data_IF_794435798633
#
_entry.id   IF_794435798633
#
_cell.length_a   1.000
_cell.length_b   1.000
_cell.length_c   1.000
_cell.angle_alpha   90.00
_cell.angle_beta   90.00
_cell.angle_gamma   90.00
#
_symmetry.space_group_name_H-M   'P 1'
#
loop_
_entity.id
_entity.type
_entity.pdbx_description
1 polymer ?
#
# COMPACT_ATOMS: atom_id res chain seq x y z
N UNK A 1 -25.87 23.51 17.47
CA UNK A 1 -25.47 24.59 16.45
C UNK A 1 -24.03 23.56 15.66
N UNK A 2 -23.37 22.66 16.33
CA UNK A 2 -22.29 21.85 15.36
C UNK A 2 -22.90 21.01 15.26
N UNK A 3 -23.82 19.76 15.26
CA UNK A 3 -24.16 18.60 15.08
C UNK A 3 -25.21 19.03 13.67
N UNK A 4 -25.48 20.50 13.48
CA UNK A 4 -26.30 20.62 12.13
C UNK A 4 -25.42 20.70 11.55
N UNK A 5 -24.50 21.67 11.23
CA UNK A 5 -23.34 21.70 10.35
C UNK A 5 -22.59 20.23 9.87
N UNK A 6 -22.26 19.45 10.89
CA UNK A 6 -22.08 18.27 10.33
C UNK A 6 -23.21 17.22 9.58
N UNK A 7 -24.00 17.47 9.77
CA UNK A 7 -25.11 16.74 9.18
C UNK A 7 -25.57 17.21 7.29
N UNK A 8 -25.38 18.66 7.62
CA UNK A 8 -25.29 19.21 6.07
C UNK A 8 -24.09 18.57 5.38
N UNK A 9 -22.94 19.11 5.61
CA UNK A 9 -21.57 18.56 5.53
C UNK A 9 -21.89 16.79 4.69
N UNK A 10 -22.36 16.03 5.96
CA UNK A 10 -22.61 14.42 5.49
C UNK A 10 -23.15 14.48 4.34
N UNK A 11 -24.41 15.34 4.29
CA UNK A 11 -25.49 15.07 3.32
C UNK A 11 -25.20 15.80 1.84
N UNK A 12 -24.03 16.81 1.88
CA UNK A 12 -23.68 17.39 0.91
C UNK A 12 -22.17 16.48 -0.10
N UNK A 13 -21.91 15.67 0.79
CA UNK A 13 -20.54 15.06 0.44
C UNK A 13 -21.45 13.50 0.02
N UNK A 14 -22.57 13.02 0.29
CA UNK A 14 -23.34 11.88 -0.18
C UNK A 14 -24.02 12.53 -1.31
N UNK A 15 -24.69 13.58 -1.54
CA UNK A 15 -25.43 13.80 -2.92
C UNK A 15 -24.12 14.11 -3.95
N UNK A 16 -23.21 14.87 -3.36
CA UNK A 16 -21.60 15.07 -4.26
C UNK A 16 -21.33 13.42 -5.17
N UNK A 17 -21.29 12.27 -3.85
CA UNK A 17 -20.52 11.06 -4.20
C UNK A 17 -21.22 10.35 -5.34
N UNK A 18 -23.22 10.47 -5.00
CA UNK A 18 -23.99 10.23 -6.10
C UNK A 18 -23.49 10.55 -8.17
N UNK A 19 -22.52 11.04 -8.20
CA UNK A 19 -21.97 12.02 -8.96
C UNK A 19 -20.36 11.79 -9.35
N UNK A 20 -20.08 11.39 -8.82
CA UNK A 20 -18.68 11.27 -8.57
C UNK A 20 -18.18 9.68 -8.54
N UNK A 21 -18.52 9.17 -7.61
CA UNK A 21 -18.34 7.78 -7.69
C UNK A 21 -19.37 6.72 -8.63
N UNK A 22 -18.77 5.69 -9.58
CA UNK A 22 -19.41 4.83 -9.89
C UNK A 22 -20.10 3.60 -8.38
N UNK A 23 -19.38 3.27 -7.77
CA UNK A 23 -19.77 2.68 -6.92
C UNK A 23 -18.67 3.01 -5.17
N UNK A 24 -19.17 2.98 -4.50
CA UNK A 24 -18.95 3.36 -2.97
C UNK A 24 -19.27 2.18 -2.05
N UNK A 25 -18.76 1.60 -1.25
CA UNK A 25 -18.53 0.96 -0.26
C UNK A 25 -18.26 1.11 1.37
N UNK A 26 -18.55 1.07 2.21
CA UNK A 26 -18.22 1.82 3.48
C UNK A 26 -18.50 0.83 4.20
N UNK A 27 -17.46 0.18 4.68
CA UNK A 27 -17.70 -0.86 5.83
C UNK A 27 -16.79 -0.48 7.36
N UNK A 28 -16.94 -0.62 8.13
CA UNK A 28 -16.58 -0.90 9.63
C UNK A 28 -16.25 -2.11 10.24
N UNK A 29 -14.78 -2.25 10.66
CA UNK A 29 -14.16 -3.06 10.93
C UNK A 29 -14.08 -2.75 12.36
N UNK A 30 -13.87 -3.99 13.15
CA UNK A 30 -14.38 -4.42 14.79
C UNK A 30 -13.16 -3.56 15.08
N UNK A 31 -12.02 -3.39 14.64
CA UNK A 31 -10.83 -2.75 14.62
C UNK A 31 -9.91 -1.62 14.01
N UNK A 32 -9.17 -0.92 14.33
CA UNK A 32 -8.18 0.20 13.13
C UNK A 32 -7.54 -0.64 12.52
N UNK A 33 -7.74 -0.94 11.55
CA UNK A 33 -6.79 -1.35 10.38
C UNK A 33 -5.51 -0.97 9.92
N UNK A 34 -4.61 -1.77 10.30
CA UNK A 34 -3.15 -1.18 9.95
C UNK A 34 -2.54 -1.57 8.48
N UNK A 35 -2.70 -2.76 8.30
CA UNK A 35 -2.49 -2.91 6.84
C UNK A 35 -3.34 -4.32 5.94
N UNK A 36 -3.41 -3.94 4.78
CA UNK A 36 -4.59 -4.60 3.67
C UNK A 36 -3.50 -4.56 2.82
N UNK A 37 -3.72 -6.18 2.13
CA UNK A 37 -2.83 -6.65 1.12
C UNK A 37 -4.07 -7.67 0.12
N UNK A 38 -4.06 -7.70 -1.31
CA UNK A 38 -4.67 -9.15 -1.96
C UNK A 38 -3.99 -10.12 -1.85
N UNK A 39 -5.01 -10.98 -1.61
CA UNK A 39 -4.65 -12.70 -1.39
C UNK A 39 -4.89 -13.72 -2.47
N UNK A 40 -6.26 -12.86 -3.39
CA UNK A 40 -6.59 -13.18 -4.80
C UNK A 40 -7.42 -11.95 -5.24
N UNK A 41 -8.13 -12.36 -6.28
CA UNK A 41 -8.71 -11.72 -7.19
C UNK A 41 -10.07 -11.43 -6.76
N UNK A 42 -10.23 -11.73 -5.43
CA UNK A 42 -11.88 -11.40 -4.80
C UNK A 42 -11.17 -11.57 -3.53
N UNK A 43 -9.98 -11.71 -2.55
CA UNK A 43 -10.12 -11.46 -1.45
C UNK A 43 -8.95 -10.92 -0.65
N UNK A 44 -9.15 -9.86 -0.26
CA UNK A 44 -7.78 -9.56 0.83
C UNK A 44 -7.89 -10.06 1.92
N UNK A 45 -6.45 -9.78 2.62
CA UNK A 45 -6.46 -9.99 4.15
C UNK A 45 -5.98 -8.32 4.67
N UNK A 46 -6.65 -8.84 6.00
CA UNK A 46 -6.81 -7.04 6.52
C UNK A 46 -6.11 -7.90 8.05
N UNK A 47 -5.09 -7.08 8.29
CA UNK A 47 -4.91 -6.89 9.95
C UNK A 47 -5.15 -5.75 10.31
N UNK A 48 -6.13 -6.41 12.35
CA UNK A 48 -6.88 -5.26 13.18
C UNK A 48 -5.08 -4.97 14.07
N UNK A 49 -5.53 -3.87 14.90
CA UNK A 49 -4.65 -3.86 15.80
C UNK A 49 -5.82 -3.24 17.20
N UNK A 50 -5.24 -4.27 18.13
CA UNK A 50 -5.99 -3.96 19.03
C UNK A 50 -5.00 -3.89 20.34
N UNK A 51 -5.00 -2.95 21.18
CA UNK A 51 -4.08 -2.59 22.19
C UNK A 51 -3.77 -3.43 23.33
N UNK A 52 -4.68 -4.03 23.60
CA UNK A 52 -5.47 -5.12 25.03
C UNK A 52 -5.11 -6.40 24.79
N UNK A 53 -4.36 -7.02 23.39
CA UNK A 53 -3.90 -8.51 23.46
C UNK A 53 -3.81 -9.53 22.29
N UNK A 54 -5.07 -8.84 21.50
CA UNK A 54 -5.00 -9.77 20.12
C UNK A 54 -4.60 -8.99 19.01
N UNK A 55 -3.74 -8.90 18.30
CA UNK A 55 -3.82 -8.33 16.77
C UNK A 55 -4.33 -9.30 15.47
N UNK A 56 -5.44 -8.88 15.40
CA UNK A 56 -6.27 -9.36 14.58
C UNK A 56 -5.81 -9.60 13.05
N UNK A 57 -5.61 -11.29 12.19
CA UNK A 57 -5.23 -11.20 10.72
C UNK A 57 -6.87 -11.90 10.52
N UNK A 58 -7.20 -11.18 9.36
CA UNK A 58 -8.95 -11.87 8.66
C UNK A 58 -8.67 -11.82 6.88
N UNK A 59 -8.86 -12.74 6.91
CA UNK A 59 -9.14 -12.84 5.11
C UNK A 59 -10.68 -12.70 4.68
N UNK A 60 -11.10 -11.83 4.24
CA UNK A 60 -12.28 -11.04 3.82
C UNK A 60 -12.53 -11.19 2.47
N UNK A 61 -13.89 -11.80 1.89
CA UNK A 61 -14.06 -11.71 0.56
C UNK A 61 -14.72 -10.67 0.19
N UNK A 62 -14.34 -9.81 -0.91
CA UNK A 62 -15.27 -8.89 -1.58
C UNK A 62 -16.99 -9.18 -1.84
N UNK A 63 -17.72 -8.32 -1.64
CA UNK A 63 -18.52 -8.85 -2.70
C UNK A 63 -18.90 -9.41 -3.76
N UNK A 64 -19.52 -9.94 -4.29
CA UNK A 64 -19.73 -10.46 -5.33
C UNK A 64 -20.11 -9.51 -6.75
N UNK A 65 -20.76 -8.51 -6.10
CA UNK A 65 -21.60 -7.54 -7.58
C UNK A 65 -20.66 -6.10 -6.83
N UNK A 66 -19.05 -5.75 -6.97
CA UNK A 66 -19.03 -4.41 -6.42
C UNK A 66 -20.59 -3.36 -7.53
N UNK A 67 -20.28 -3.85 -8.52
CA UNK A 67 -20.74 -2.59 -9.32
C UNK A 67 -22.59 -3.64 -9.36
N UNK A 68 -23.25 -2.43 -8.99
CA UNK A 68 -25.23 -2.35 -8.91
C UNK A 68 -25.62 -2.11 -10.18
N UNK A 69 -26.23 -2.61 -11.20
CA UNK A 69 -26.77 -2.45 -12.29
C UNK A 69 -28.28 -2.07 -12.17
N UNK A 70 -28.64 -2.45 -11.09
CA UNK A 70 -29.87 -1.69 -10.43
C UNK A 70 -30.32 -1.27 -9.14
N UNK A 71 -30.49 -0.68 -8.49
CA UNK A 71 -30.79 -0.04 -7.08
C UNK A 71 -31.84 -1.00 -6.52
N UNK A 72 -31.27 -2.07 -6.25
CA UNK A 72 -32.76 -3.06 -5.47
C UNK A 72 -32.05 -3.29 -4.55
N UNK A 73 -32.69 -2.32 -3.41
CA UNK A 73 -32.27 -2.62 -1.64
C UNK A 73 -31.05 -2.97 -1.25
N UNK A 74 -31.17 -3.81 -0.08
CA UNK A 74 -30.20 -3.98 0.93
C UNK A 74 -30.50 -5.48 -0.01
N UNK A 75 -28.86 -5.97 -0.39
CA UNK A 75 -28.41 -7.12 -1.15
C UNK A 75 -27.24 -8.15 -0.30
N UNK A 76 -27.72 -8.95 0.12
CA UNK A 76 -26.89 -10.10 0.73
C UNK A 76 -25.36 -10.12 -0.05
N UNK A 77 -25.34 -10.20 -1.21
CA UNK A 77 -24.30 -10.37 -1.96
C UNK A 77 -23.72 -9.06 -2.21
N UNK A 78 -24.15 -7.93 -1.24
CA UNK A 78 -23.00 -6.99 -0.84
C UNK A 78 -22.15 -6.70 -0.18
N UNK A 79 -22.16 -7.60 1.10
CA UNK A 79 -21.77 -7.49 2.44
C UNK A 79 -19.95 -8.39 2.21
N UNK A 80 -18.96 -7.76 2.66
CA UNK A 80 -17.88 -8.63 2.96
C UNK A 80 -18.03 -10.02 3.35
N UNK A 81 -17.17 -10.95 3.18
CA UNK A 81 -17.49 -12.11 4.06
C UNK A 81 -16.40 -12.91 4.43
N UNK A 82 -16.09 -13.13 5.93
CA UNK A 82 -15.09 -13.78 7.06
C UNK A 82 -15.06 -15.28 6.65
N UNK A 83 -13.73 -15.44 5.55
CA UNK A 83 -13.52 -16.47 5.20
C UNK A 83 -12.92 -17.10 6.24
N UNK A 84 -11.70 -16.92 6.44
CA UNK A 84 -10.65 -17.53 7.73
C UNK A 84 -10.30 -15.99 8.51
N UNK A 85 -9.75 -17.00 9.83
CA UNK A 85 -9.38 -15.95 10.68
C UNK A 85 -8.46 -16.30 11.72
N UNK A 86 -7.16 -15.28 12.34
CA UNK A 86 -6.16 -15.75 13.68
C UNK A 86 -5.95 -14.64 14.00
N UNK A 87 -4.83 -14.82 15.12
CA UNK A 87 -4.46 -14.40 15.93
C UNK A 87 -3.16 -14.32 15.75
N UNK A 88 -2.49 -12.72 15.74
CA UNK A 88 -0.74 -12.44 15.67
C UNK A 88 -0.80 -12.21 17.47
N UNK A 89 0.69 -12.93 17.83
CA UNK A 89 0.68 -12.44 19.26
C UNK A 89 1.30 -11.07 19.83
N UNK A 90 1.99 -10.72 18.44
CA UNK A 90 2.33 -9.52 18.31
C UNK A 90 1.68 -8.48 17.08
N UNK A 91 1.79 -7.25 17.07
CA UNK A 91 1.34 -6.04 15.93
C UNK A 91 1.96 -6.13 14.93
N UNK A 92 0.72 -6.32 13.69
CA UNK A 92 1.11 -6.87 12.41
C UNK A 92 1.44 -5.25 11.85
N UNK A 93 2.71 -5.15 11.58
CA UNK A 93 2.97 -3.84 10.94
C UNK A 93 3.29 -4.04 9.32
N UNK A 94 3.72 -4.61 9.25
CA UNK A 94 3.57 -5.00 7.15
C UNK A 94 3.04 -6.65 6.97
N UNK A 95 2.31 -6.70 6.51
CA UNK A 95 2.20 -7.84 5.29
C UNK A 95 2.55 -7.92 3.97
N UNK A 96 2.62 -8.87 3.45
CA UNK A 96 2.75 -9.65 2.34
C UNK A 96 2.03 -10.70 1.47
N UNK A 97 1.60 -11.08 0.72
CA UNK A 97 1.02 -12.11 0.60
C UNK A 97 1.70 -12.88 -1.05
N UNK A 98 2.01 -14.23 -0.27
CA UNK A 98 2.79 -14.84 -1.05
C UNK A 98 2.01 -15.27 -2.70
N UNK A 99 2.43 -15.11 -4.07
CA UNK A 99 1.44 -14.81 -5.33
C UNK A 99 1.25 -16.47 -5.44
N UNK A 100 0.28 -16.93 -5.69
CA UNK A 100 -0.45 -18.29 -6.30
C UNK A 100 -0.46 -19.51 -5.00
N UNK A 101 -0.05 -18.83 -3.76
CA UNK A 101 -0.06 -19.91 -2.76
C UNK A 101 -1.51 -19.43 -1.45
N UNK A 102 -1.55 -19.52 -0.75
CA UNK A 102 -2.17 -19.57 0.42
C UNK A 102 -0.94 -19.02 1.39
N UNK A 103 -0.31 -18.74 1.31
CA UNK A 103 0.54 -18.09 2.10
C UNK A 103 1.03 -17.01 2.55
N UNK A 104 0.92 -16.44 3.55
CA UNK A 104 1.39 -14.77 4.16
C UNK A 104 2.26 -14.56 4.87
N UNK A 105 3.31 -13.72 4.64
CA UNK A 105 4.26 -13.36 5.45
C UNK A 105 3.98 -11.91 6.24
N UNK A 106 3.87 -11.89 7.49
CA UNK A 106 4.47 -10.77 8.42
C UNK A 106 5.06 -10.35 9.29
N UNK A 107 5.38 -9.08 9.74
CA UNK A 107 6.53 -8.76 10.26
C UNK A 107 5.65 -7.54 11.20
N UNK A 108 6.45 -7.30 13.14
CA UNK A 108 5.57 -6.82 13.67
C UNK A 108 6.36 -5.14 14.14
N UNK A 109 7.07 -4.83 13.51
CA UNK A 109 8.44 -3.53 13.01
C UNK A 109 8.97 -3.37 14.44
N UNK A 110 8.71 -4.09 15.49
CA UNK A 110 9.84 -4.03 16.35
C UNK A 110 10.93 -4.55 15.98
N UNK A 111 11.05 -5.96 15.33
CA UNK A 111 11.83 -6.77 15.15
C UNK A 111 12.34 -7.00 13.63
N UNK A 112 13.36 -7.90 13.36
CA UNK A 112 13.51 -7.77 11.96
C UNK A 112 12.90 -9.35 11.10
N UNK A 113 12.50 -10.03 12.25
CA UNK A 113 12.04 -11.71 12.15
C UNK A 113 10.37 -11.51 11.73
N UNK A 114 10.38 -12.24 10.47
CA UNK A 114 9.24 -12.41 9.81
C UNK A 114 8.38 -13.94 9.70
N UNK A 115 7.20 -13.83 10.18
CA UNK A 115 6.18 -14.47 10.71
C UNK A 115 5.54 -14.57 9.45
N UNK A 116 5.53 -16.59 9.23
CA UNK A 116 4.58 -17.04 7.98
C UNK A 116 3.35 -17.40 8.45
N UNK A 117 2.43 -17.12 7.94
CA UNK A 117 0.89 -17.91 8.25
C UNK A 117 0.74 -18.77 6.93
N UNK A 118 -0.24 -19.62 7.22
CA UNK A 118 -1.32 -20.27 6.10
C UNK A 118 -2.60 -19.64 6.49
N UNK A 119 -3.38 -18.92 5.43
CA UNK A 119 -4.48 -18.61 5.46
C UNK A 119 -5.35 -19.89 5.13
N UNK A 120 -5.52 -21.51 5.50
CA UNK A 120 -6.08 -21.78 5.58
C UNK A 120 -6.79 -22.30 3.91
N UNK A 121 -7.98 -23.11 3.93
CA UNK A 121 -8.22 -23.38 3.19
C UNK A 121 -9.55 -24.31 2.73
N UNK A 122 -10.63 -24.30 2.33
CA UNK A 122 -11.82 -25.52 2.00
C UNK A 122 -11.96 -26.00 3.39
N UNK A 123 -10.97 -26.74 3.95
CA UNK A 123 -11.51 -27.72 5.21
C UNK A 123 -10.94 -26.74 6.65
N UNK A 124 -10.39 -25.73 6.77
CA UNK A 124 -10.54 -25.01 8.01
C UNK A 124 -10.60 -23.42 7.91
N UNK A 125 -11.35 -22.45 7.96
CA UNK A 125 -11.48 -21.42 8.69
C UNK A 125 -10.05 -20.49 9.68
N UNK A 126 -9.30 -21.27 9.96
CA UNK A 126 -8.36 -21.19 11.02
C UNK A 126 -7.37 -20.33 10.68
N UNK A 127 -6.26 -19.15 10.54
CA UNK A 127 -5.38 -18.46 9.61
C UNK A 127 -4.17 -19.04 10.85
N UNK A 128 -3.15 -19.92 10.25
CA UNK A 128 -2.14 -20.48 11.52
C UNK A 128 -0.71 -19.90 10.71
N UNK A 129 -0.04 -19.88 12.02
CA UNK A 129 1.67 -19.60 12.15
C UNK A 129 2.34 -21.01 11.89
N UNK A 130 2.71 -21.15 10.74
CA UNK A 130 3.29 -22.27 9.76
C UNK A 130 4.84 -22.07 10.50
N UNK A 131 5.98 -21.37 10.47
CA UNK A 131 6.99 -21.13 10.08
C UNK A 131 7.53 -19.68 10.37
N UNK A 132 8.60 -19.80 11.12
CA UNK A 132 9.53 -17.92 11.29
C UNK A 132 10.71 -18.13 10.31
N UNK A 133 11.23 -16.67 10.02
CA UNK A 133 12.39 -16.12 9.01
C UNK A 133 13.24 -15.56 10.50
N UNK A 134 14.59 -16.01 11.38
CA UNK A 134 14.69 -14.89 12.15
C UNK A 134 15.35 -13.84 11.27
N UNK A 135 15.40 -12.86 11.69
CA UNK A 135 15.95 -11.15 11.29
C UNK A 135 17.41 -11.33 11.81
N UNK A 136 17.98 -10.06 11.14
CA UNK A 136 19.62 -10.06 11.81
C UNK A 136 19.49 -9.53 12.94
N UNK A 137 20.67 -10.19 13.98
CA UNK A 137 20.55 -9.54 15.08
C UNK A 137 21.23 -8.35 15.10
N UNK A 138 20.73 -7.33 15.90
CA UNK A 138 20.68 -5.90 15.91
C UNK A 138 20.19 -4.86 15.12
N UNK A 139 19.54 -5.91 13.50
CA UNK A 139 18.73 -5.04 12.19
C UNK A 139 17.37 -4.27 13.46
N UNK A 140 17.08 -2.87 13.35
CA UNK A 140 16.01 -2.44 14.19
C UNK A 140 14.78 -2.78 13.05
N UNK A 141 13.71 -3.14 14.02
CA UNK A 141 12.54 -3.48 13.17
C UNK A 141 12.11 -2.07 12.20
N UNK A 142 10.74 -2.54 11.33
CA UNK A 142 10.29 -1.61 10.37
C UNK A 142 10.93 -2.19 8.92
N UNK A 143 10.68 -3.54 8.64
CA UNK A 143 11.13 -4.31 8.01
C UNK A 143 10.39 -4.05 6.48
N UNK A 144 10.92 -3.84 5.36
CA UNK A 144 10.13 -3.96 4.26
C UNK A 144 10.11 -5.17 3.14
N UNK A 145 9.12 -5.43 2.42
CA UNK A 145 9.34 -6.79 1.97
C UNK A 145 8.73 -6.56 0.73
N UNK A 146 9.16 -7.63 -0.33
CA UNK A 146 8.09 -7.76 -1.73
C UNK A 146 8.73 -9.46 -1.83
N UNK A 147 7.43 -9.80 -2.44
CA UNK A 147 7.06 -11.43 -2.62
C UNK A 147 7.31 -12.13 -4.07
N UNK A 148 7.86 -13.40 -4.24
CA UNK A 148 7.68 -13.87 -5.49
C UNK A 148 7.95 -15.12 -5.11
N UNK A 149 7.68 -16.00 -6.27
CA UNK A 149 7.76 -17.76 -6.39
C UNK A 149 8.71 -17.83 -7.66
N UNK A 150 10.02 -18.03 -7.48
CA UNK A 150 10.95 -18.24 -8.28
C UNK A 150 11.89 -19.38 -8.23
N UNK A 151 11.90 -20.83 -8.16
CA UNK A 151 10.85 -21.97 -7.98
C UNK A 151 9.60 -22.16 -7.45
N UNK A 152 9.68 -21.63 -5.71
CA UNK A 152 9.84 -21.47 -4.52
C UNK A 152 9.39 -20.44 -4.00
N UNK A 153 8.62 -20.24 -3.08
CA UNK A 153 8.12 -18.87 -2.24
C UNK A 153 9.08 -18.23 -1.33
N UNK A 154 9.66 -17.12 -2.24
CA UNK A 154 10.63 -16.38 -1.86
C UNK A 154 10.15 -14.59 -1.59
N UNK A 155 10.63 -14.45 -0.03
CA UNK A 155 10.32 -13.13 0.37
C UNK A 155 11.86 -12.10 -0.08
N UNK A 156 11.85 -11.12 -0.47
CA UNK A 156 12.91 -9.68 -0.18
C UNK A 156 12.57 -9.36 0.51
N UNK A 157 13.20 -9.08 1.69
CA UNK A 157 13.25 -8.32 3.26
C UNK A 157 14.46 -7.44 3.74
N UNK A 158 14.30 -6.31 4.49
CA UNK A 158 15.34 -5.51 4.75
C UNK A 158 14.44 -4.63 5.52
N UNK A 159 15.15 -3.89 6.67
CA UNK A 159 14.83 -2.63 7.40
C UNK A 159 15.46 -1.01 6.87
N UNK A 160 16.75 -1.46 6.39
CA UNK A 160 18.04 -0.81 6.07
C UNK A 160 18.60 -1.38 4.76
N UNK A 161 19.54 0.09 4.03
CA UNK A 161 20.11 -0.46 2.59
C UNK A 161 20.57 -1.59 3.19
N UNK A 162 21.34 -1.61 4.28
CA UNK A 162 22.75 -2.60 4.52
C UNK A 162 22.26 -3.94 5.06
N UNK A 163 20.94 -4.19 5.34
CA UNK A 163 20.56 -5.34 5.39
C UNK A 163 19.61 -6.27 4.72
N UNK A 164 19.39 -5.77 3.55
CA UNK A 164 18.57 -6.68 2.71
C UNK A 164 19.02 -7.74 2.31
N UNK A 165 17.91 -9.00 2.60
CA UNK A 165 18.04 -10.24 2.21
C UNK A 165 17.20 -10.73 1.35
N UNK A 166 17.34 -11.71 0.30
CA UNK A 166 15.90 -12.66 0.04
C UNK A 166 15.77 -14.09 0.55
N UNK A 167 15.13 -14.29 1.04
CA UNK A 167 14.92 -15.35 1.93
C UNK A 167 13.91 -16.88 1.09
N UNK A 168 14.50 -17.96 0.86
CA UNK A 168 13.50 -18.79 0.63
C UNK A 168 12.85 -19.15 1.92
N UNK A 169 10.78 -19.03 1.78
CA UNK A 169 10.31 -19.52 2.94
C UNK A 169 10.38 -21.20 3.39
N UNK A 170 10.50 -21.72 2.47
CA UNK A 170 10.02 -23.08 2.26
C UNK A 170 11.37 -23.49 3.46
N UNK A 171 12.54 -23.71 3.55
CA UNK A 171 13.89 -24.21 3.92
C UNK A 171 14.59 -23.10 4.93
N UNK A 172 14.29 -21.83 4.96
CA UNK A 172 14.91 -20.39 5.97
C UNK A 172 15.82 -20.03 5.28
N UNK A 173 16.22 -20.60 4.54
CA UNK A 173 17.35 -20.07 3.82
C UNK A 173 17.67 -19.05 3.08
N UNK A 174 19.01 -18.12 3.23
CA UNK A 174 19.34 -16.79 2.73
C UNK A 174 19.78 -17.31 1.51
N UNK A 175 19.25 -16.70 0.34
CA UNK A 175 19.46 -16.87 -1.42
C UNK A 175 20.35 -16.01 -1.60
N UNK A 176 19.99 -14.89 -1.46
CA UNK A 176 20.91 -13.60 -1.44
C UNK A 176 21.31 -12.56 -0.17
N UNK A 177 22.29 -11.54 0.03
CA UNK A 177 22.30 -10.71 0.89
C UNK A 177 23.33 -9.64 0.28
N UNK A 178 22.36 -8.37 0.57
CA UNK A 178 23.00 -7.37 -0.23
C UNK A 178 24.17 -6.20 0.39
N UNK A 179 25.42 -6.94 0.02
CA UNK A 179 26.68 -6.32 0.39
C UNK A 179 26.62 -4.66 0.14
N UNK A 180 26.41 -4.13 0.94
CA UNK A 180 26.15 -2.61 1.13
C UNK A 180 26.13 -1.62 2.82
N UNK A 181 27.33 -0.96 2.40
CA UNK A 181 27.30 -0.17 3.63
C UNK A 181 26.16 0.80 4.21
N UNK A 182 25.12 1.26 2.92
CA UNK A 182 23.95 2.02 3.19
C UNK A 182 23.15 1.91 4.54
N UNK A 183 23.02 3.04 5.63
CA UNK A 183 22.35 2.63 6.71
C UNK A 183 21.07 3.38 7.00
N UNK A 184 20.46 3.86 4.91
CA UNK A 184 19.21 4.38 5.45
C UNK A 184 18.54 3.53 5.05
N UNK A 185 16.94 3.99 5.74
CA UNK A 185 15.57 3.16 6.39
C UNK A 185 15.16 2.97 4.65
N UNK A 186 14.92 1.85 4.72
CA UNK A 186 13.98 1.53 3.49
C UNK A 186 12.56 2.11 3.56
N UNK A 187 11.83 2.32 2.25
CA UNK A 187 10.49 3.14 2.12
C UNK A 187 9.82 1.94 1.70
N UNK A 188 10.62 1.15 0.48
CA UNK A 188 10.04 -0.23 -0.27
C UNK A 188 11.25 -0.59 -0.77
N UNK A 189 10.77 -2.30 -1.17
CA UNK A 189 11.31 -2.80 -2.01
C UNK A 189 10.64 -3.54 -3.64
N UNK A 190 11.24 -3.88 -4.28
CA UNK A 190 10.63 -4.39 -5.45
C UNK A 190 11.63 -4.74 -6.60
N UNK A 191 10.66 -5.83 -7.07
CA UNK A 191 11.09 -6.61 -7.78
C UNK A 191 11.00 -6.18 -9.80
N UNK A 192 11.82 -5.56 -10.34
CA UNK A 192 11.79 -5.52 -11.51
C UNK A 192 12.03 -6.76 -12.55
N UNK A 193 12.57 -7.84 -12.22
CA UNK A 193 12.60 -9.31 -13.15
C UNK A 193 13.06 -9.99 -12.05
N UNK A 194 13.17 -11.14 -12.94
CA UNK A 194 13.35 -12.20 -11.59
C UNK A 194 14.93 -12.31 -10.29
N UNK A 195 15.91 -11.41 -11.46
CA UNK A 195 17.13 -10.99 -10.87
C UNK A 195 17.70 -9.99 -10.64
N UNK A 196 16.67 -9.12 -10.52
CA UNK A 196 16.67 -7.57 -10.48
C UNK A 196 15.75 -6.81 -9.16
N UNK A 197 16.44 -6.51 -8.36
CA UNK A 197 15.51 -5.92 -7.58
C UNK A 197 15.78 -4.45 -7.14
N UNK A 198 15.11 -3.36 -6.79
CA UNK A 198 15.40 -2.19 -6.16
C UNK A 198 14.83 -1.85 -4.80
N UNK A 199 15.79 -1.21 -4.14
CA UNK A 199 15.53 -0.92 -2.59
C UNK A 199 15.20 0.51 -2.52
N UNK A 200 14.46 0.69 -2.43
CA UNK A 200 14.12 2.69 -2.21
C UNK A 200 14.58 3.34 -0.54
N UNK A 201 15.25 3.96 -0.65
CA UNK A 201 15.57 4.44 0.47
C UNK A 201 14.45 5.74 0.84
N UNK A 202 14.42 6.42 2.20
CA UNK A 202 13.78 7.25 3.19
C UNK A 202 14.42 8.79 2.43
N UNK A 203 15.95 8.59 2.18
CA UNK A 203 16.10 10.01 1.61
C UNK A 203 16.02 10.17 -0.05
N UNK A 204 15.44 9.17 -0.64
CA UNK A 204 15.46 9.12 -1.75
C UNK A 204 16.05 8.62 -2.39
N UNK A 205 17.03 8.09 -1.96
CA UNK A 205 18.07 6.85 -2.99
C UNK A 205 17.41 5.58 -3.38
N UNK A 206 17.92 5.36 -4.80
CA UNK A 206 17.85 4.07 -5.10
C UNK A 206 18.81 3.03 -5.27
N UNK A 207 18.44 2.24 -4.52
CA UNK A 207 19.30 0.67 -4.96
C UNK A 207 19.21 -0.11 -5.91
N UNK A 208 19.64 -0.09 -6.98
CA UNK A 208 19.18 -1.20 -7.81
C UNK A 208 20.86 -2.25 -7.92
N UNK A 209 19.92 -3.89 -7.72
CA UNK A 209 20.42 -4.87 -7.40
C UNK A 209 20.42 -5.77 -8.45
N UNK A 210 21.07 -6.17 -9.02
CA UNK A 210 21.50 -7.45 -9.72
C UNK A 210 21.65 -8.89 -8.75
N UNK A 211 20.98 -10.24 -8.63
CA UNK A 211 21.39 -11.21 -7.52
C UNK A 211 22.36 -12.00 -8.39
N UNK A 212 22.36 -11.69 -9.82
CA UNK A 212 23.18 -13.13 -10.66
C UNK A 212 24.56 -12.59 -10.18
N UNK A 213 25.39 -11.06 -9.88
CA UNK A 213 26.23 -10.44 -9.39
C UNK A 213 26.72 -10.17 -8.56
N UNK A 214 28.53 -10.45 -8.21
CA UNK A 214 28.78 -10.00 -6.96
C UNK A 214 29.23 -8.56 -7.09
N UNK A 215 28.88 -8.14 -8.25
CA UNK A 215 28.51 -5.96 -8.21
C UNK A 215 28.02 -5.32 -7.04
N UNK A 216 28.70 -3.93 -6.81
CA UNK A 216 27.89 -3.17 -6.06
C UNK A 216 26.63 -2.85 -6.26
N UNK A 217 25.65 -2.68 -5.41
CA UNK A 217 24.58 -2.24 -6.21
C UNK A 217 24.74 -1.06 -6.64
N UNK A 218 23.93 -0.46 -7.51
CA UNK A 218 23.94 1.03 -8.48
C UNK A 218 23.13 1.79 -7.41
N UNK A 219 23.98 2.86 -7.36
CA UNK A 219 23.19 4.02 -6.49
C UNK A 219 22.77 4.89 -7.60
N UNK A 220 21.18 5.07 -7.59
CA UNK A 220 20.62 6.64 -8.13
C UNK A 220 20.45 7.20 -6.92
N UNK A 221 20.74 8.72 -7.01
CA UNK A 221 20.29 9.62 -6.59
C UNK A 221 19.20 9.83 -5.75
N UNK A 222 18.55 10.26 -4.79
CA UNK A 222 17.31 11.16 -5.00
C UNK A 222 17.16 12.47 -6.12
N UNK A 223 15.96 12.79 -6.44
CA UNK A 223 15.66 14.20 -6.96
C UNK A 223 16.06 15.29 -6.06
N UNK A 224 17.17 15.97 -6.95
CA UNK A 224 17.18 17.76 -5.96
C UNK A 224 16.13 17.92 -5.84
N UNK A 225 15.89 18.26 -4.34
CA UNK A 225 14.82 19.28 -3.78
C UNK A 225 15.00 20.44 -3.40
N UNK A 226 14.35 21.51 -2.95
CA UNK A 226 15.16 22.72 -1.47
C UNK A 226 15.26 21.67 -0.51
N UNK A 227 14.22 20.85 0.19
CA UNK A 227 14.18 20.86 1.36
C UNK A 227 14.75 19.27 1.57
N UNK A 228 14.87 18.87 2.74
CA UNK A 228 15.42 17.05 3.18
C UNK A 228 14.40 16.65 3.37
N UNK A 229 13.68 16.35 2.23
CA UNK A 229 12.57 15.07 2.19
C UNK A 229 12.78 13.71 2.47
N UNK A 230 11.74 13.02 2.86
CA UNK A 230 11.47 11.79 2.72
C UNK A 230 10.99 11.65 1.96
N UNK A 231 11.03 10.32 1.23
CA UNK A 231 10.67 9.68 -0.16
C UNK A 231 10.06 8.38 0.14
N UNK A 232 8.88 7.98 -0.60
CA UNK A 232 8.41 6.99 -0.82
C UNK A 232 8.33 6.68 -2.52
N UNK A 233 8.35 5.49 -2.60
CA UNK A 233 8.52 4.92 -3.86
C UNK A 233 7.94 3.51 -4.59
N UNK A 234 7.13 2.96 -6.02
CA UNK A 234 6.30 2.65 -6.36
C UNK A 234 6.96 2.28 -7.87
N UNK A 235 6.91 0.71 -8.05
CA UNK A 235 7.00 0.36 -9.30
C UNK A 235 5.98 -0.05 -9.67
N UNK A 236 5.46 0.19 -11.18
CA UNK A 236 4.57 -0.44 -12.22
C UNK A 236 5.33 -1.52 -12.87
N UNK A 237 4.35 -2.61 -13.32
CA UNK A 237 4.91 -3.33 -13.87
C UNK A 237 4.83 -3.20 -15.68
N UNK A 238 4.42 -2.10 -15.58
CA UNK A 238 4.62 -1.43 -17.26
C UNK A 238 5.81 -0.81 -17.74
N UNK A 239 6.62 -0.88 -16.41
CA UNK A 239 7.63 -0.21 -16.16
C UNK A 239 8.06 1.14 -16.12
N UNK A 240 7.36 2.10 -15.17
CA UNK A 240 7.18 3.07 -14.48
C UNK A 240 7.75 3.08 -13.19
N UNK A 241 8.83 4.27 -12.66
CA UNK A 241 8.95 4.00 -11.22
C UNK A 241 8.94 5.70 -10.59
N UNK A 242 8.09 5.86 -9.64
CA UNK A 242 7.21 6.63 -8.89
C UNK A 242 8.67 7.27 -7.91
N UNK A 243 8.89 8.50 -7.70
CA UNK A 243 9.38 8.81 -6.31
C UNK A 243 8.18 9.95 -5.74
N UNK A 244 7.76 10.10 -4.72
CA UNK A 244 6.65 11.22 -3.99
C UNK A 244 7.75 12.00 -2.76
N UNK A 245 7.77 12.73 -2.87
CA UNK A 245 8.46 13.32 -1.76
C UNK A 245 7.23 14.05 -0.39
N UNK A 246 8.29 14.06 1.07
CA UNK A 246 6.88 14.99 2.15
C UNK A 246 6.49 16.08 1.45
N UNK A 247 7.36 16.73 0.65
CA UNK A 247 6.56 18.29 0.26
C UNK A 247 5.92 17.88 -0.88
N UNK A 248 5.74 17.31 -1.22
CA UNK A 248 4.89 17.11 -2.16
C UNK A 248 5.94 17.26 -4.07
N UNK A 249 6.84 16.83 -3.56
CA UNK A 249 7.82 16.92 -5.05
C UNK A 249 7.12 15.44 -5.75
N UNK A 250 7.20 15.33 -6.67
CA UNK A 250 6.89 13.82 -7.39
C UNK A 250 7.87 13.55 -8.80
N UNK A 251 8.36 12.56 -8.83
CA UNK A 251 9.26 12.08 -9.86
C UNK A 251 9.08 10.63 -10.71
N UNK A 252 8.93 10.92 -11.87
CA UNK A 252 8.91 9.76 -12.66
C UNK A 252 10.26 9.63 -13.30
N UNK A 253 10.54 8.30 -13.61
CA UNK A 253 11.73 7.29 -14.52
C UNK A 253 11.19 5.95 -14.77
N UNK A 254 12.54 5.54 -15.47
CA UNK A 254 12.49 3.98 -15.94
C UNK A 254 12.98 3.55 -14.63
N UNK A 255 12.89 2.16 -14.28
CA UNK A 255 12.98 1.09 -12.98
C UNK A 255 14.39 0.46 -13.70
N UNK A 256 14.90 0.54 -15.12
CA UNK A 256 16.36 0.43 -15.06
C UNK A 256 17.02 1.47 -15.47
N UNK A 257 16.84 2.40 -15.17
CA UNK A 257 17.47 4.11 -15.07
C UNK A 257 16.77 4.57 -13.77
N UNK A 258 17.03 4.78 -12.95
CA UNK A 258 16.12 5.54 -11.40
C UNK A 258 16.92 6.85 -11.68
N UNK A 259 17.99 7.05 -11.61
CA UNK A 259 18.71 8.33 -12.36
C UNK A 259 18.22 9.28 -12.89
N UNK A 260 17.42 8.62 -14.20
CA UNK A 260 17.16 9.80 -15.33
C UNK A 260 15.60 9.93 -15.34
N UNK A 261 15.60 10.75 -14.88
CA UNK A 261 14.18 11.73 -14.84
C UNK A 261 13.52 12.02 -15.67
N UNK A 262 12.45 11.44 -15.79
CA UNK A 262 11.56 11.47 -17.42
C UNK A 262 10.51 12.67 -17.26
N UNK A 263 9.98 12.63 -16.13
CA UNK A 263 9.01 13.32 -15.60
C UNK A 263 8.73 13.85 -14.59
N UNK A 264 8.59 15.04 -13.94
CA UNK A 264 8.50 15.47 -12.36
C UNK A 264 7.04 16.33 -12.36
N UNK A 265 6.80 16.37 -11.37
CA UNK A 265 5.48 17.80 -10.94
C UNK A 265 5.67 18.05 -9.12
N UNK A 266 4.69 19.09 -9.24
CA UNK A 266 4.88 19.12 -7.31
C UNK A 266 3.03 19.18 -7.22
N UNK A 267 2.94 18.11 -6.78
CA UNK A 267 1.36 17.34 -6.30
C UNK A 267 0.91 18.38 -5.27
N UNK A 268 -0.49 19.00 -5.23
CA UNK A 268 -1.16 19.80 -4.35
C UNK A 268 -1.41 18.56 -3.31
N UNK A 269 -0.89 18.09 -2.78
CA UNK A 269 -1.24 16.60 -1.32
C UNK A 269 -1.19 17.41 -0.17
N UNK A 270 -1.03 18.58 -0.42
CA UNK A 270 -0.77 19.08 1.46
C UNK A 270 0.78 18.71 2.38
N UNK A 271 0.87 18.98 3.19
CA UNK A 271 1.26 18.33 3.95
C UNK A 271 1.32 16.74 4.79
N UNK A 272 2.16 16.02 4.80
CA UNK A 272 2.16 14.68 5.07
C UNK A 272 1.55 14.84 6.47
N UNK A 273 0.37 13.38 7.15
CA UNK A 273 0.23 13.88 8.28
C UNK A 273 1.33 13.15 9.41
N UNK A 274 0.82 13.43 10.67
CA UNK A 274 2.19 13.25 11.93
C UNK A 274 3.27 12.17 11.77
N UNK A 275 2.09 11.04 11.27
CA UNK A 275 2.78 10.15 11.29
C UNK A 275 3.56 9.40 9.98
N UNK A 276 4.40 9.17 9.32
CA UNK A 276 5.54 9.54 7.77
C UNK A 276 4.82 7.90 7.42
N UNK A 277 4.67 7.18 8.11
CA UNK A 277 3.83 5.56 8.09
C UNK A 277 3.02 5.36 7.17
N UNK A 278 1.93 5.96 7.34
CA UNK A 278 0.81 5.95 6.50
C UNK A 278 0.97 6.68 5.00
N UNK A 279 1.70 7.45 4.29
CA UNK A 279 1.90 7.68 2.96
C UNK A 279 1.82 6.32 2.48
N UNK A 280 0.97 6.09 1.26
CA UNK A 280 0.89 5.66 0.55
C UNK A 280 1.22 6.10 -1.08
N UNK A 281 1.88 5.41 -2.46
CA UNK A 281 1.88 5.75 -2.91
C UNK A 281 2.17 4.38 -4.24
N UNK A 282 0.83 4.53 -4.78
CA UNK A 282 1.03 3.26 -5.94
C UNK A 282 0.14 3.31 -7.44
N UNK A 283 0.78 3.05 -8.31
CA UNK A 283 0.79 2.88 -9.35
C UNK A 283 -0.40 1.62 -9.59
N UNK A 284 -1.43 2.36 -10.69
CA UNK A 284 -2.40 1.37 -11.02
C UNK A 284 -2.31 0.82 -11.92
N UNK A 285 -2.36 -1.20 -11.46
CA UNK A 285 -2.08 -2.16 -12.60
C UNK A 285 -2.70 -2.41 -13.48
N UNK A 286 -3.89 -1.62 -13.98
CA UNK A 286 -4.68 -1.69 -15.13
C UNK A 286 -4.56 -0.31 -15.91
N UNK A 287 -3.98 0.89 -15.68
CA UNK A 287 -4.47 2.16 -16.25
C UNK A 287 -2.65 2.63 -16.26
N UNK A 288 -2.62 3.26 -17.97
CA UNK A 288 -1.29 3.76 -17.67
C UNK A 288 -1.53 5.01 -17.32
N UNK A 289 -0.30 5.24 -16.85
CA UNK A 289 0.15 6.58 -15.54
C UNK A 289 -1.16 7.23 -14.73
N UNK A 290 -1.84 6.16 -14.07
CA UNK A 290 -2.16 6.92 -13.29
C UNK A 290 -1.91 6.59 -11.88
N UNK A 291 -1.68 7.15 -10.73
CA UNK A 291 -0.79 6.93 -9.45
C UNK A 291 -2.25 6.97 -8.61
N UNK A 292 -2.01 6.32 -7.53
CA UNK A 292 -2.97 7.09 -6.15
C UNK A 292 -1.98 7.30 -5.20
N UNK A 293 -1.81 8.49 -4.12
CA UNK A 293 -1.52 8.81 -2.95
C UNK A 293 -2.28 8.86 -2.26
N UNK A 294 -2.58 8.78 -0.77
CA UNK A 294 -2.70 8.86 0.42
C UNK A 294 -1.46 9.52 1.55
N UNK A 295 -2.15 9.70 2.67
CA UNK A 295 -1.01 9.43 3.98
C UNK A 295 -0.45 11.38 4.20
N UNK A 296 -1.34 12.37 3.24
CA UNK A 296 -1.16 13.70 3.46
C UNK A 296 -2.21 14.21 3.95
N UNK A 297 -3.44 14.40 3.33
CA UNK A 297 -4.58 15.00 3.57
C UNK A 297 -5.77 14.58 4.35
N UNK A 298 -5.57 13.26 4.74
CA UNK A 298 -7.02 12.24 4.93
C UNK A 298 -7.71 11.87 3.79
N UNK A 299 -7.05 12.22 2.74
CA UNK A 299 -7.97 11.50 1.51
C UNK A 299 -7.00 10.88 0.99
N UNK A 300 -7.92 10.09 -0.37
CA UNK A 300 -6.87 9.24 -1.37
C UNK A 300 -7.23 10.53 -2.79
N UNK A 301 -5.97 10.53 -2.90
CA UNK A 301 -5.76 11.35 -4.49
C UNK A 301 -5.09 10.75 -5.65
N UNK A 302 -5.90 11.08 -6.89
CA UNK A 302 -5.39 10.34 -7.87
C UNK A 302 -4.90 11.43 -8.82
N UNK A 303 -3.37 10.74 -9.50
CA UNK A 303 -2.82 11.51 -10.68
C UNK A 303 -2.61 11.17 -11.66
N UNK A 304 -2.71 11.82 -12.66
CA UNK A 304 -2.36 11.40 -14.01
C UNK A 304 -0.88 12.01 -14.37
N UNK A 305 0.13 11.43 -14.34
CA UNK A 305 0.82 11.89 -14.68
C UNK A 305 1.89 11.52 -16.27
N UNK A 306 0.54 11.35 -17.12
CA UNK A 306 1.17 11.42 -18.56
C UNK A 306 0.95 13.31 -18.87
N UNK A 307 0.67 13.79 -18.43
CA UNK A 307 0.40 15.28 -17.85
C UNK A 307 1.70 16.47 -17.92
N UNK A 308 2.64 15.31 -16.66
CA UNK A 308 4.01 15.93 -16.31
C UNK A 308 5.06 15.70 -17.33
N UNK A 309 6.14 16.92 -17.02
CA UNK A 309 7.34 17.43 -18.40
C UNK A 309 8.09 17.10 -17.34
N UNK A 310 9.60 17.19 -17.65
CA UNK A 310 10.34 17.07 -17.18
C UNK A 310 10.97 18.54 -16.31
N UNK A 311 10.71 19.71 -16.86
CA UNK A 311 10.25 20.60 -15.67
C UNK A 311 9.09 20.57 -14.87
N UNK A 312 9.64 20.32 -13.22
CA UNK A 312 8.32 20.47 -12.39
C UNK A 312 6.71 21.66 -12.42
N UNK A 313 5.64 20.89 -12.25
CA UNK A 313 4.70 21.42 -12.42
C UNK A 313 4.00 21.78 -11.33
N UNK A 314 3.21 22.75 -10.86
CA UNK A 314 1.81 22.09 -10.00
C UNK A 314 1.20 21.02 -11.10
N UNK A 315 0.35 20.22 -9.78
CA UNK A 315 -0.24 19.15 -10.23
C UNK A 315 -1.27 18.71 -9.47
N UNK A 316 -2.77 19.21 -10.08
CA UNK A 316 -3.77 18.62 -9.37
C UNK A 316 -4.35 17.17 -9.73
N UNK A 317 -4.98 16.25 -8.27
CA UNK A 317 -5.59 15.11 -8.53
C UNK A 317 -6.91 15.03 -9.97
N UNK A 318 -6.77 14.16 -10.31
CA UNK A 318 -7.94 13.90 -11.60
C UNK A 318 -9.61 13.72 -10.56
N UNK A 319 -9.23 12.98 -9.23
CA UNK A 319 -10.13 12.70 -8.00
C UNK A 319 -9.47 12.60 -7.06
N UNK A 320 -10.22 13.10 -5.82
CA UNK A 320 -10.04 13.07 -4.48
C UNK A 320 -10.92 11.98 -4.09
N UNK A 321 -10.68 11.11 -3.42
CA UNK A 321 -11.96 9.88 -2.54
C UNK A 321 -11.82 10.92 -0.72
N UNK A 322 -12.81 11.30 0.38
CA UNK A 322 -12.59 12.02 1.01
C UNK A 322 -13.51 11.08 1.80
N UNK A 323 -13.83 10.60 1.45
CA UNK A 323 -15.50 9.92 2.79
C UNK A 323 -14.32 9.04 3.98
N UNK A 324 -13.17 8.90 4.10
CA UNK A 324 -12.64 8.68 5.59
C UNK A 324 -12.60 10.33 6.28
N UNK A 325 -12.47 10.88 5.81
CA UNK A 325 -11.90 12.35 6.88
C UNK A 325 -13.69 12.55 7.10
N UNK A 326 -14.69 12.29 5.47
CA UNK A 326 -16.38 12.84 6.25
C UNK A 326 -17.06 11.97 7.33
N UNK A 327 -16.62 10.88 7.23
CA UNK A 327 -17.33 9.80 8.27
C UNK A 327 -16.93 9.63 9.47
N UNK A 328 -15.34 10.14 9.59
CA UNK A 328 -15.02 10.04 10.71
C UNK A 328 -14.99 11.23 11.68
N UNK A 329 -15.89 12.53 10.80
CA UNK A 329 -15.37 13.70 12.22
C UNK A 329 -16.48 13.34 13.33
N UNK A 330 -17.24 12.74 13.87
CA UNK A 330 -17.72 12.63 15.15
C UNK A 330 -16.92 11.84 16.35
N UNK A 331 -15.62 12.37 16.07
CA UNK A 331 -14.71 12.37 16.83
C UNK A 331 -13.85 13.26 17.12
N UNK A 332 -13.08 13.79 18.44
CA UNK A 332 -12.16 15.07 18.99
C UNK A 332 -11.14 15.07 17.86
N UNK A 333 -11.45 16.46 16.78
CA UNK A 333 -10.65 17.37 16.34
C UNK A 333 -9.43 16.95 15.61
N UNK A 334 -9.34 15.51 15.13
CA UNK A 334 -8.10 14.83 14.31
C UNK A 334 -8.02 14.69 12.75
N UNK A 335 -7.71 14.94 11.83
CA UNK A 335 -7.83 14.33 10.65
C UNK A 335 -7.85 13.13 10.56
N UNK A 336 -9.02 12.31 10.02
CA UNK A 336 -8.41 10.31 9.92
C UNK A 336 -7.39 10.82 8.88
N UNK A 337 -6.40 9.36 9.40
CA UNK A 337 -5.26 9.25 8.68
C UNK A 337 -5.86 7.84 7.58
N UNK A 338 -5.65 8.06 6.52
CA UNK A 338 -5.65 6.46 5.03
C UNK A 338 -4.63 6.19 5.45
N UNK A 339 -4.59 4.56 6.11
CA UNK A 339 -2.98 4.21 6.38
C UNK A 339 -2.76 2.85 5.23
N UNK A 340 -3.62 2.67 4.89
CA UNK A 340 -3.71 1.73 3.79
C UNK A 340 -4.58 1.85 2.20
N UNK A 341 -4.05 1.35 0.84
CA UNK A 341 -4.39 1.66 0.25
C UNK A 341 -4.28 0.35 -0.70
N UNK A 342 -5.03 -0.18 -1.47
CA UNK A 342 -4.84 -1.13 -2.65
C UNK A 342 -5.35 -0.44 -4.03
N UNK A 343 -4.99 -0.98 -5.12
CA UNK A 343 -5.79 -0.80 -6.25
C UNK A 343 -6.34 -2.23 -6.63
N UNK A 344 -7.74 -2.52 -7.11
CA UNK A 344 -7.76 -4.05 -7.52
C UNK A 344 -7.18 -4.14 -8.52
N UNK A 345 -6.54 -6.07 -8.28
CA UNK A 345 -5.25 -5.95 -9.83
C UNK A 345 -6.27 -6.46 -11.09
N UNK A 346 -7.60 -6.56 -10.89
CA UNK A 346 -8.67 -6.52 -12.30
C UNK A 346 -9.46 -5.52 -12.76
N UNK A 347 -10.01 -4.91 -11.47
CA UNK A 347 -10.75 -3.59 -11.81
C UNK A 347 -10.24 -2.56 -12.19
N UNK A 348 -9.93 -1.58 -13.24
CA UNK A 348 -9.68 -0.87 -13.42
C UNK A 348 -9.52 0.42 -13.00
N UNK A 349 -10.84 0.67 -12.30
CA UNK A 349 -10.35 1.97 -11.46
C UNK A 349 -11.15 1.68 -9.94
N UNK A 350 -10.98 0.46 -9.67
CA UNK A 350 -11.20 0.22 -8.08
C UNK A 350 -10.30 0.23 -7.34
N UNK A 351 -10.23 0.82 -6.24
CA UNK A 351 -9.27 1.18 -4.80
C UNK A 351 -10.26 0.38 -3.60
N UNK A 352 -9.52 -0.25 -3.05
CA UNK A 352 -9.87 -0.35 -1.24
C UNK A 352 -8.43 0.51 -0.21
N UNK A 353 -9.59 1.37 0.65
CA UNK A 353 -8.68 2.47 1.55
C UNK A 353 -8.66 1.64 2.86
N UNK A 354 -8.23 2.18 3.68
CA UNK A 354 -8.60 2.10 5.34
C UNK A 354 -8.26 3.29 5.97
N UNK A 355 -8.45 2.87 6.66
CA UNK A 355 -7.94 4.23 7.92
C UNK A 355 -7.98 3.88 9.33
N UNK A 356 -6.98 4.69 10.05
CA UNK A 356 -6.92 4.38 11.36
C UNK A 356 -8.40 4.77 12.40
N UNK A 357 -9.56 4.89 11.81
CA UNK A 357 -11.02 4.43 12.66
C UNK A 357 -11.56 3.46 12.28
N UNK A 358 -11.13 2.18 11.93
CA UNK A 358 -11.50 0.67 11.44
C UNK A 358 -12.05 0.76 9.92
N UNK A 359 -12.46 2.21 9.33
CA UNK A 359 -13.08 2.08 8.62
C UNK A 359 -12.43 1.37 7.07
N UNK A 360 -13.45 0.84 6.21
CA UNK A 360 -12.78 0.12 4.88
C UNK A 360 -14.05 0.63 3.83
N UNK A 361 -13.25 1.23 2.73
CA UNK A 361 -13.73 1.67 1.91
C UNK A 361 -13.33 0.89 0.56
N UNK A 362 -14.31 0.54 -0.03
CA UNK A 362 -13.97 -0.03 -1.94
C UNK A 362 -14.88 0.63 -2.69
N UNK A 363 -13.85 1.17 -3.52
CA UNK A 363 -14.81 2.42 -4.05
C UNK A 363 -14.06 2.50 -5.81
N UNK A 364 -15.15 3.29 -6.94
CA UNK A 364 -14.59 3.30 -8.66
C UNK A 364 -15.39 4.41 -8.87
N UNK A 365 -14.42 5.54 -9.10
CA UNK A 365 -15.15 6.34 -9.50
C UNK A 365 -14.97 7.08 -11.63
N UNK A 366 -16.17 7.81 -11.49
CA UNK A 366 -16.63 8.32 -12.58
C UNK A 366 -15.63 9.36 -13.91
N UNK A 367 -14.69 9.01 -14.12
CA UNK A 367 -13.45 9.97 -15.38
C UNK A 367 -14.49 10.67 -16.10
N UNK A 368 -14.64 12.05 -16.22
CA UNK A 368 -14.95 12.88 -17.62
C UNK A 368 -15.08 12.58 -18.41
N UNK A 369 -14.28 11.92 -19.04
CA UNK A 369 -14.69 10.79 -20.46
C UNK A 369 -15.35 10.49 -20.55
N UNK A 370 -15.82 9.81 -19.41
CA UNK A 370 -16.98 8.73 -19.22
C UNK A 370 -18.70 9.30 -19.29
N UNK A 371 -18.51 10.64 -18.94
CA UNK A 371 -19.86 11.57 -19.43
C UNK A 371 -20.56 11.96 -20.44
N UNK A 372 -19.99 10.88 -21.97
CA UNK A 372 -20.88 11.12 -23.09
C UNK A 372 -21.51 10.42 -23.65
#
# INVERSE_FOLDING_TARGET
MEDNEFDELIDDWFIESLKTYRDLYVYQLEFPTRVIEWTSGKTICVTGYNKSSKNEILELSLPQKLFAEEKKGLCAERDFKVLHGGFSPDPVGVLKHIPGTRLIVTNDELTSDLQVWNLGGDDSDIITKVSSVQGSAGSPGGVKMAARISPQPEVLHGSRGGDVRLTQLTTGQTLYQLASTCEERLTSLHFVSNAVFLAACANGDILTVDTRTSSPPQLAPAPSTPDSDMWWTDVSGRGGLIRVSSSGWAAVSDPRSPASIARQARLAAGAPHREPHHVNVLWAPALDDIVAVSGFSGAVQIYDTSSWQSEPRDSHPLFEHRGHAVCSQRGEGGAVAVNCLLWHPKETRTLVSAAVDASLHVWDWIHRSDAR
#
